data_IF_658556600157
#
_entry.id   IF_658556600157
#
_cell.length_a   1.000
_cell.length_b   1.000
_cell.length_c   1.000
_cell.angle_alpha   90.00
_cell.angle_beta   90.00
_cell.angle_gamma   90.00
#
_symmetry.space_group_name_H-M   'P 1'
#
loop_
_entity.id
_entity.type
_entity.pdbx_description
1 polymer ?
#
# COMPACT_ATOMS: atom_id res chain seq x y z
N UNK A 1 9.00 -2.72 1.77
CA UNK A 1 7.66 -2.74 2.61
C UNK A 1 7.97 -3.14 4.26
N UNK A 2 8.42 -4.29 4.50
CA UNK A 2 8.31 -4.39 5.77
C UNK A 2 9.23 -3.67 7.00
N UNK A 3 10.73 -3.17 6.43
CA UNK A 3 11.18 -2.31 7.22
C UNK A 3 10.77 -0.99 7.74
N UNK A 4 10.20 -0.78 6.58
CA UNK A 4 9.11 0.83 6.69
C UNK A 4 7.71 0.42 7.71
N UNK A 5 7.08 -1.08 7.85
CA UNK A 5 5.94 -1.23 8.59
C UNK A 5 6.74 -1.37 10.01
N UNK A 6 8.01 -1.83 10.42
CA UNK A 6 8.57 -2.52 11.24
C UNK A 6 9.32 -1.13 12.06
N UNK A 7 9.57 -0.82 11.84
CA UNK A 7 11.28 0.24 11.96
C UNK A 7 10.03 1.59 11.61
N UNK A 8 9.60 2.28 11.07
CA UNK A 8 9.17 3.64 10.56
C UNK A 8 7.72 4.01 11.36
N UNK A 9 7.22 2.48 11.59
CA UNK A 9 5.73 2.68 11.61
C UNK A 9 4.67 3.00 10.41
N UNK A 10 5.17 3.17 9.25
CA UNK A 10 4.35 3.73 8.17
C UNK A 10 3.78 2.43 7.05
N UNK A 11 2.35 2.86 6.72
CA UNK A 11 1.61 1.79 5.46
C UNK A 11 2.40 2.73 4.21
N UNK A 12 1.93 2.47 3.15
CA UNK A 12 2.40 2.46 2.17
C UNK A 12 1.32 3.36 1.23
N UNK A 13 0.08 2.54 1.33
CA UNK A 13 -0.81 2.83 0.71
C UNK A 13 -1.22 3.06 -0.68
N UNK A 14 -0.43 2.96 -1.69
CA UNK A 14 -0.60 2.74 -3.09
C UNK A 14 0.77 2.06 -4.03
N UNK A 15 0.35 0.95 -3.23
CA UNK A 15 1.17 -0.28 -3.84
C UNK A 15 0.46 -1.06 -5.09
N UNK A 16 1.50 -0.93 -6.48
CA UNK A 16 1.07 -0.94 -7.67
C UNK A 16 2.56 -1.09 -8.39
N UNK A 17 2.68 -1.79 -9.51
CA UNK A 17 3.45 -1.86 -10.01
C UNK A 17 4.38 -0.97 -10.85
N UNK A 18 3.68 0.19 -10.68
CA UNK A 18 4.49 1.36 -11.21
C UNK A 18 5.07 2.01 -10.04
N UNK A 19 4.89 1.49 -9.03
CA UNK A 19 5.44 2.21 -7.42
C UNK A 19 6.87 1.43 -7.50
N UNK A 20 6.89 0.29 -7.64
CA UNK A 20 8.06 -0.61 -7.78
C UNK A 20 9.47 -0.41 -8.52
N UNK A 21 10.51 -0.04 -8.30
CA UNK A 21 11.23 0.31 -8.90
C UNK A 21 12.56 -0.82 -8.81
N UNK A 22 12.44 -1.58 -9.69
CA UNK A 22 14.06 -2.77 -9.75
C UNK A 22 15.16 -1.97 -10.59
N UNK A 23 16.40 -2.09 -8.91
CA UNK A 23 17.27 -1.68 -9.31
C UNK A 23 18.59 -2.38 -8.47
N UNK A 24 19.75 -2.88 -9.69
CA UNK A 24 20.50 -3.61 -9.33
C UNK A 24 20.23 -5.02 -8.31
N UNK A 25 18.55 -5.28 -8.60
CA UNK A 25 18.06 -7.06 -8.53
C UNK A 25 17.65 -6.45 -7.35
N UNK A 26 17.29 -5.40 -6.64
CA UNK A 26 16.18 -5.54 -5.77
C UNK A 26 15.06 -4.43 -6.05
N UNK A 27 14.15 -5.25 -4.98
CA UNK A 27 12.89 -3.82 -5.57
C UNK A 27 12.91 -2.63 -4.60
N UNK A 28 12.58 -1.35 -4.73
CA UNK A 28 12.59 -0.11 -4.05
C UNK A 28 10.97 -0.07 -4.24
N UNK A 29 10.52 0.92 -3.15
CA UNK A 29 9.01 1.27 -3.08
C UNK A 29 9.46 2.82 -3.22
N UNK A 30 8.58 3.29 -4.17
CA UNK A 30 8.54 5.05 -4.50
C UNK A 30 7.09 5.34 -4.59
N UNK A 31 7.02 6.81 -4.47
CA UNK A 31 5.45 7.54 -4.65
C UNK A 31 5.09 6.80 -3.11
N UNK A 32 5.41 7.68 -2.18
CA UNK A 32 4.67 7.30 -0.58
C UNK A 32 3.68 8.96 -0.25
N UNK A 33 3.25 9.17 -1.05
CA UNK A 33 2.84 10.81 -0.96
C UNK A 33 1.01 10.44 -0.48
N UNK A 34 0.64 9.22 -0.58
CA UNK A 34 -0.50 8.78 0.36
C UNK A 34 -0.31 7.91 1.40
N UNK A 35 1.12 7.47 2.16
CA UNK A 35 1.74 6.92 2.94
C UNK A 35 1.06 7.76 4.25
N UNK A 36 0.88 6.91 5.60
CA UNK A 36 0.40 7.28 6.67
C UNK A 36 0.82 6.46 7.66
N UNK A 37 1.54 7.48 9.06
CA UNK A 37 1.72 6.44 10.27
C UNK A 37 0.59 6.04 11.12
N UNK A 38 0.83 4.63 10.88
CA UNK A 38 0.12 3.48 12.02
C UNK A 38 -0.76 3.98 13.29
N UNK A 39 0.28 5.32 13.84
CA UNK A 39 -0.36 5.76 14.98
C UNK A 39 -0.75 6.98 14.96
N UNK A 40 -1.09 7.59 13.64
CA UNK A 40 -1.48 8.94 13.75
C UNK A 40 -3.51 8.68 13.57
N UNK A 41 -3.82 9.29 14.71
CA UNK A 41 -5.44 9.26 14.04
C UNK A 41 -5.39 10.85 13.59
N UNK A 42 -5.47 11.30 12.38
CA UNK A 42 -5.75 12.82 11.86
C UNK A 42 -7.72 12.41 11.49
N UNK A 43 -7.96 13.38 10.99
CA UNK A 43 -9.38 12.93 10.13
C UNK A 43 -9.06 12.35 8.62
N UNK A 44 -10.16 11.55 9.07
CA UNK A 44 -10.55 10.23 8.15
C UNK A 44 -10.28 11.03 6.64
N UNK A 45 -9.07 10.37 6.24
CA UNK A 45 -9.34 10.10 4.50
C UNK A 45 -9.92 9.56 4.51
N UNK A 46 -10.43 9.62 2.79
CA UNK A 46 -11.66 8.25 2.55
C UNK A 46 -10.00 7.60 1.47
N UNK A 47 -10.49 6.16 2.17
CA UNK A 47 -9.58 4.97 2.05
C UNK A 47 -9.43 4.83 0.69
N UNK A 48 -10.30 5.11 -0.29
CA UNK A 48 -9.83 5.03 -2.00
C UNK A 48 -9.12 5.68 -2.54
N UNK A 49 -8.02 5.63 -1.92
CA UNK A 49 -6.59 6.23 -2.43
C UNK A 49 -5.59 5.60 -2.69
N UNK A 50 -5.13 5.76 -3.97
CA UNK A 50 -4.62 4.41 -4.69
C UNK A 50 -5.08 4.20 -5.66
N UNK A 51 -4.01 3.34 -6.69
CA UNK A 51 -4.55 2.13 -7.65
C UNK A 51 -5.42 1.49 -7.39
N UNK A 52 -6.80 1.33 -8.25
CA UNK A 52 -8.02 0.73 -7.73
C UNK A 52 -7.88 -0.96 -7.93
N UNK A 53 -7.10 -1.20 -8.89
CA UNK A 53 -6.45 -2.49 -9.42
C UNK A 53 -6.05 -3.28 -8.25
N UNK A 54 -5.34 -2.27 -7.69
CA UNK A 54 -4.16 -3.12 -6.26
C UNK A 54 -4.80 -2.88 -5.17
N UNK A 55 -5.92 -2.11 -4.95
CA UNK A 55 -6.61 -1.78 -3.88
C UNK A 55 -7.25 -3.28 -3.06
N UNK A 56 -7.11 -3.38 -2.00
CA UNK A 56 -7.40 -4.74 -0.86
C UNK A 56 -9.21 -4.56 -1.09
N UNK A 57 -9.60 -5.82 -1.16
CA UNK A 57 -11.42 -5.63 -1.11
C UNK A 57 -11.89 -5.22 -0.28
N UNK A 58 -11.41 -5.31 1.12
CA UNK A 58 -12.05 -4.97 2.20
C UNK A 58 -11.81 -3.42 2.07
N UNK A 59 -10.75 -2.94 1.39
CA UNK A 59 -11.18 -1.03 1.20
C UNK A 59 -11.70 -0.95 0.20
N UNK A 60 -12.09 -1.10 -1.00
CA UNK A 60 -13.25 -1.46 -1.88
C UNK A 60 -14.90 -1.35 -1.70
N UNK A 61 -14.85 -2.33 -0.55
CA UNK A 61 -16.10 -2.68 0.12
C UNK A 61 -16.45 -1.40 1.09
N UNK A 62 -15.36 -1.30 1.59
CA UNK A 62 -15.40 -0.45 3.01
C UNK A 62 -15.16 0.89 2.96
N UNK A 63 -15.47 2.01 1.97
CA UNK A 63 -14.80 3.48 2.03
C UNK A 63 -14.67 4.54 3.06
N UNK A 64 -14.54 3.72 4.14
CA UNK A 64 -14.14 4.66 5.70
C UNK A 64 -13.38 3.82 6.83
N UNK A 65 -13.15 2.55 6.39
CA UNK A 65 -12.54 1.39 6.66
C UNK A 65 -11.08 2.19 7.27
N UNK A 66 -10.36 1.52 8.25
CA UNK A 66 -8.94 1.89 8.39
C UNK A 66 -8.07 0.96 7.38
N UNK A 67 -7.15 1.64 6.30
CA UNK A 67 -6.32 1.20 6.08
C UNK A 67 -4.91 0.45 6.83
N UNK A 68 -4.70 -0.75 6.76
CA UNK A 68 -4.22 -1.75 7.68
C UNK A 68 -2.79 -2.08 6.83
N UNK A 69 -1.79 -2.61 7.75
CA UNK A 69 -0.48 -3.20 6.76
C UNK A 69 -1.23 -4.66 6.37
N UNK A 70 -2.53 -4.91 6.55
CA UNK A 70 -3.09 -6.29 6.01
C UNK A 70 -3.31 -6.06 4.42
N UNK A 71 -3.83 -4.42 4.16
CA UNK A 71 -4.41 -3.90 2.82
C UNK A 71 -3.48 -3.38 2.12
N UNK A 72 -2.17 -3.39 2.31
CA UNK A 72 -0.45 -2.95 2.19
C UNK A 72 -0.41 -4.46 1.38
N UNK A 73 -0.24 -5.72 2.44
CA UNK A 73 0.41 -7.06 1.61
C UNK A 73 -0.94 -7.67 0.72
N UNK A 74 -2.24 -7.12 0.77
CA UNK A 74 -2.99 -7.60 -0.17
C UNK A 74 -2.54 -7.37 -1.32
N UNK A 75 -2.51 -5.87 -1.62
CA UNK A 75 -1.68 -4.88 -2.88
C UNK A 75 -0.80 -5.54 -3.15
N UNK A 76 0.30 -5.55 -2.24
CA UNK A 76 1.24 -6.73 -2.33
C UNK A 76 1.05 -8.07 -3.71
N UNK A 77 0.19 -9.01 -2.77
CA UNK A 77 0.08 -10.14 -3.45
C UNK A 77 -0.58 -9.51 -4.63
N UNK A 78 -1.68 -8.92 -5.41
CA UNK A 78 -1.81 -8.52 -6.09
C UNK A 78 -0.68 -7.43 -7.44
N UNK A 79 0.14 -7.09 -6.69
CA UNK A 79 1.28 -6.72 -8.17
C UNK A 79 2.19 -8.16 -8.41
N UNK A 80 2.30 -8.86 -7.59
CA UNK A 80 2.85 -10.08 -7.56
C UNK A 80 1.87 -10.99 -8.74
N UNK A 81 0.76 -11.08 -8.90
CA UNK A 81 0.12 -11.61 -9.56
C UNK A 81 0.00 -11.06 -10.86
N UNK A 82 -0.03 -9.64 -11.44
CA UNK A 82 -0.15 -9.19 -12.44
C UNK A 82 1.21 -9.58 -12.88
N UNK A 83 2.40 -9.48 -12.32
CA UNK A 83 4.02 -9.35 -13.16
C UNK A 83 3.51 -11.08 -13.12
N UNK A 84 3.19 -11.78 -12.98
CA UNK A 84 3.25 -13.21 -13.21
C UNK A 84 2.18 -14.18 -14.45
N UNK A 85 1.36 -12.63 -14.88
CA UNK A 85 0.37 -13.31 -15.71
C UNK A 85 0.91 -12.47 -17.14
#
# INVERSE_FOLDING_TARGET
HKDAFELAKVLHRDLSVGNVVIYKGKGYLINWDLSKLVNIQGPRQTTCTGTWQFMSVYLIEHKYAIHTVKDDLESSFYVVLWTAL
#
